data_IF_648383861123
#
_entry.id   IF_648383861123
#
_cell.length_a   1.000
_cell.length_b   1.000
_cell.length_c   1.000
_cell.angle_alpha   90.00
_cell.angle_beta   90.00
_cell.angle_gamma   90.00
#
_symmetry.space_group_name_H-M   'P 1'
#
loop_
_entity.id
_entity.type
_entity.pdbx_description
1 polymer ?
#
# COMPACT_ATOMS: atom_id res chain seq x y z
N UNK A 1 -50.53 3.41 -45.24
CA UNK A 1 -50.39 5.10 -45.16
C UNK A 1 -52.07 5.14 -44.72
N UNK A 2 -52.25 4.69 -43.20
CA UNK A 2 -52.42 5.91 -42.54
C UNK A 2 -53.70 6.30 -42.18
N UNK A 3 -54.70 5.92 -41.20
CA UNK A 3 -55.54 6.46 -40.96
C UNK A 3 -55.79 7.28 -39.47
N UNK A 4 -56.18 7.95 -39.02
CA UNK A 4 -57.00 8.51 -38.39
C UNK A 4 -56.79 8.50 -36.62
N UNK A 5 -56.21 9.22 -35.86
CA UNK A 5 -56.96 10.79 -35.22
C UNK A 5 -57.73 10.23 -33.99
N UNK A 6 -57.15 11.10 -32.88
CA UNK A 6 -57.57 11.50 -31.67
C UNK A 6 -58.96 10.77 -30.88
N UNK A 7 -59.10 10.95 -29.46
CA UNK A 7 -58.24 11.87 -28.29
C UNK A 7 -59.17 11.14 -27.14
N UNK A 8 -57.90 11.93 -25.94
CA UNK A 8 -58.59 12.30 -24.45
C UNK A 8 -59.64 11.35 -23.76
N UNK A 9 -59.38 10.97 -22.86
CA UNK A 9 -59.23 11.45 -21.52
C UNK A 9 -58.95 10.62 -20.24
N UNK A 10 -58.04 11.37 -19.37
CA UNK A 10 -58.58 10.51 -17.80
C UNK A 10 -59.70 10.74 -16.52
N UNK A 11 -59.75 10.06 -15.98
CA UNK A 11 -59.88 10.28 -14.78
C UNK A 11 -59.35 9.56 -13.75
N UNK A 12 -59.02 9.98 -12.39
CA UNK A 12 -58.87 9.64 -11.04
C UNK A 12 -59.77 9.10 -9.89
N UNK A 13 -59.30 8.04 -9.47
CA UNK A 13 -60.25 7.76 -8.13
C UNK A 13 -59.50 7.07 -7.01
N UNK A 14 -59.15 7.00 -5.61
CA UNK A 14 -58.74 6.22 -4.77
C UNK A 14 -59.98 5.48 -3.90
N UNK A 15 -59.07 4.02 -3.04
CA UNK A 15 -59.80 3.47 -2.24
C UNK A 15 -59.08 2.40 -1.91
N UNK A 16 -58.66 2.38 -0.38
CA UNK A 16 -57.94 0.95 -0.04
C UNK A 16 -58.87 -0.14 1.20
N UNK A 17 -58.66 -0.69 1.52
CA UNK A 17 -57.27 -1.77 1.76
C UNK A 17 -57.19 -2.81 1.85
N UNK A 18 -57.10 -3.89 1.36
CA UNK A 18 -56.96 -5.62 1.34
C UNK A 18 -55.87 -6.40 2.09
N UNK A 19 -56.19 -6.69 3.11
CA UNK A 19 -55.28 -7.52 4.02
C UNK A 19 -54.18 -8.60 3.39
N UNK A 20 -53.00 -8.96 4.00
CA UNK A 20 -52.42 -9.81 3.08
C UNK A 20 -52.01 -11.08 3.42
N UNK A 21 -52.77 -11.85 2.12
CA UNK A 21 -52.52 -13.71 2.78
C UNK A 21 -50.99 -14.17 2.67
N UNK A 22 -50.92 -14.92 4.11
CA UNK A 22 -49.68 -15.77 4.34
C UNK A 22 -49.27 -16.61 3.07
N UNK A 23 -48.19 -16.23 2.15
CA UNK A 23 -47.43 -17.46 1.42
C UNK A 23 -46.50 -17.75 2.13
N UNK A 24 -46.09 -18.85 2.29
CA UNK A 24 -44.88 -19.09 3.32
C UNK A 24 -43.65 -19.54 2.35
N UNK A 25 -43.03 -18.09 2.02
CA UNK A 25 -41.77 -18.61 1.34
C UNK A 25 -40.21 -18.40 1.79
N UNK A 26 -39.79 -19.95 2.16
CA UNK A 26 -38.89 -20.06 2.33
C UNK A 26 -37.21 -19.08 2.46
N UNK A 27 -37.14 -18.32 3.18
CA UNK A 27 -35.66 -17.52 2.64
C UNK A 27 -34.57 -19.14 2.74
N UNK A 28 -33.92 -18.78 1.54
CA UNK A 28 -32.67 -19.80 1.41
C UNK A 28 -31.32 -19.06 2.37
N UNK A 29 -31.27 -19.99 3.03
CA UNK A 29 -29.94 -19.43 3.90
C UNK A 29 -28.87 -19.01 2.68
N UNK A 30 -28.08 -17.60 3.16
CA UNK A 30 -26.82 -17.22 2.81
C UNK A 30 -26.52 -18.13 3.76
N UNK A 31 -25.21 -19.28 2.73
CA UNK A 31 -23.93 -19.65 3.11
C UNK A 31 -23.12 -18.25 3.73
N UNK A 32 -22.67 -17.70 4.48
CA UNK A 32 -21.34 -17.41 5.10
C UNK A 32 -20.17 -18.07 4.03
N UNK A 33 -20.14 -17.68 3.29
CA UNK A 33 -18.16 -18.02 2.69
C UNK A 33 -17.35 -17.33 2.93
N UNK A 34 -16.99 -17.43 4.41
CA UNK A 34 -15.39 -17.08 4.73
C UNK A 34 -14.46 -16.26 3.43
N UNK A 35 -13.82 -15.26 3.53
CA UNK A 35 -12.47 -15.49 2.43
C UNK A 35 -11.76 -16.39 2.56
N UNK A 36 -11.49 -16.92 1.70
CA UNK A 36 -9.97 -18.21 1.72
C UNK A 36 -8.97 -17.58 2.14
N UNK A 37 -8.39 -18.16 3.15
CA UNK A 37 -7.08 -17.98 3.91
C UNK A 37 -6.25 -18.95 3.16
N UNK A 38 -5.32 -18.24 2.03
CA UNK A 38 -4.43 -19.55 1.39
C UNK A 38 -2.91 -19.55 2.19
N UNK A 39 -3.27 -20.79 3.25
CA UNK A 39 -2.23 -21.91 3.26
C UNK A 39 -0.81 -21.16 3.81
N UNK A 40 -1.10 -20.80 5.07
CA UNK A 40 0.24 -21.22 5.92
C UNK A 40 0.22 -21.86 6.44
N UNK A 41 1.04 -23.39 6.30
CA UNK A 41 1.07 -24.73 6.50
C UNK A 41 1.97 -24.78 5.85
N UNK A 42 3.73 -24.88 6.29
CA UNK A 42 5.07 -25.74 6.22
C UNK A 42 6.09 -24.46 6.47
N UNK A 43 6.55 -24.32 8.12
CA UNK A 43 7.81 -23.93 8.22
C UNK A 43 8.09 -24.13 9.93
N UNK A 44 7.82 -25.10 10.90
CA UNK A 44 7.72 -25.48 11.97
C UNK A 44 8.52 -26.55 12.00
N UNK A 45 9.99 -26.52 11.79
CA UNK A 45 10.73 -27.27 12.51
C UNK A 45 12.02 -26.73 12.32
N UNK A 46 12.84 -26.94 13.15
CA UNK A 46 14.74 -26.67 13.34
C UNK A 46 14.93 -25.17 13.39
N UNK A 47 15.25 -24.81 14.35
CA UNK A 47 16.71 -24.54 15.13
C UNK A 47 17.14 -24.26 16.43
N UNK A 48 17.83 -25.16 17.64
CA UNK A 48 17.56 -25.27 18.58
C UNK A 48 19.49 -25.12 19.17
N UNK A 49 19.43 -24.39 20.18
CA UNK A 49 21.24 -24.21 20.09
C UNK A 49 22.32 -23.72 19.51
N UNK A 50 22.81 -22.69 19.35
CA UNK A 50 24.02 -22.92 20.53
C UNK A 50 24.48 -21.28 20.92
N UNK A 51 24.74 -21.55 22.58
CA UNK A 51 25.06 -20.40 22.93
C UNK A 51 26.94 -20.64 23.05
N UNK A 52 27.31 -19.20 23.21
CA UNK A 52 28.81 -18.79 23.46
C UNK A 52 29.49 -17.75 23.59
N UNK A 53 29.95 -17.41 24.50
CA UNK A 53 30.41 -16.43 25.83
C UNK A 53 31.34 -15.36 25.24
N UNK A 54 31.28 -13.97 25.26
CA UNK A 54 32.38 -13.37 25.69
C UNK A 54 33.57 -13.34 25.15
N UNK A 55 34.49 -11.84 24.89
CA UNK A 55 34.49 -10.47 25.15
C UNK A 55 35.42 -9.31 24.84
N UNK A 56 34.71 -8.57 24.37
CA UNK A 56 36.25 -7.25 23.99
C UNK A 56 35.53 -5.93 24.96
N UNK A 57 35.69 -5.29 25.99
CA UNK A 57 36.67 -4.27 26.46
C UNK A 57 36.37 -3.09 26.31
N UNK A 58 35.62 -2.15 27.26
CA UNK A 58 35.12 -1.08 26.85
C UNK A 58 36.52 -0.24 27.43
N UNK A 59 36.63 1.22 26.46
CA UNK A 59 37.39 2.22 26.75
C UNK A 59 36.90 3.72 26.41
N UNK A 60 36.83 4.69 27.50
CA UNK A 60 36.40 5.66 27.77
C UNK A 60 37.75 6.69 27.11
N UNK A 61 37.51 8.09 26.56
CA UNK A 61 37.11 9.39 26.82
C UNK A 61 36.88 10.26 25.90
N UNK A 62 36.01 10.91 25.98
CA UNK A 62 35.70 12.63 25.99
C UNK A 62 35.98 13.87 24.89
N UNK A 63 35.47 14.61 24.47
CA UNK A 63 34.29 15.32 25.02
C UNK A 63 33.89 16.01 23.53
N UNK A 64 32.75 16.50 24.03
CA UNK A 64 31.70 17.47 24.10
C UNK A 64 31.99 18.52 22.87
N UNK A 65 30.79 19.36 22.13
CA UNK A 65 30.69 20.19 21.40
C UNK A 65 29.29 20.61 21.28
N UNK A 66 28.95 21.38 22.02
CA UNK A 66 27.74 22.02 22.62
C UNK A 66 27.21 23.06 21.50
N UNK A 67 26.31 22.58 20.53
CA UNK A 67 25.40 23.63 19.72
C UNK A 67 24.52 23.08 19.73
N UNK A 68 23.39 24.09 20.28
CA UNK A 68 21.78 24.68 20.63
C UNK A 68 21.11 24.28 19.48
N UNK A 69 19.96 23.74 20.04
CA UNK A 69 18.89 23.11 19.62
C UNK A 69 18.30 22.53 20.24
N UNK A 70 16.78 23.45 20.96
CA UNK A 70 15.73 23.64 21.99
C UNK A 70 15.26 22.36 22.00
N UNK A 71 15.81 21.10 22.88
CA UNK A 71 15.43 20.06 23.43
C UNK A 71 14.30 20.86 24.46
N UNK A 72 13.13 21.15 23.90
CA UNK A 72 11.90 20.91 25.53
C UNK A 72 11.42 19.68 25.77
N UNK A 73 12.22 18.82 26.23
CA UNK A 73 11.56 17.85 27.26
C UNK A 73 10.30 17.96 27.77
N UNK A 74 9.43 18.89 27.34
CA UNK A 74 8.42 18.82 28.60
C UNK A 74 8.04 17.34 29.20
N UNK A 75 8.36 17.18 30.58
CA UNK A 75 7.56 15.98 30.62
C UNK A 75 6.29 16.74 31.43
N UNK A 76 5.33 16.57 30.20
CA UNK A 76 3.94 16.31 30.26
C UNK A 76 3.58 14.90 29.79
N UNK A 77 2.46 14.34 30.60
CA UNK A 77 1.86 13.41 30.04
C UNK A 77 2.14 12.84 28.19
N UNK A 78 2.62 12.40 27.62
CA UNK A 78 2.98 12.38 26.48
C UNK A 78 1.59 12.19 25.60
N UNK A 79 1.07 12.82 24.99
CA UNK A 79 -0.22 12.35 24.63
C UNK A 79 0.34 11.68 23.27
N UNK A 80 -0.25 10.76 23.11
CA UNK A 80 0.02 9.90 21.40
C UNK A 80 -0.06 10.53 20.46
N UNK A 81 -1.36 11.03 20.44
CA UNK A 81 -1.84 11.99 19.40
C UNK A 81 -1.52 13.34 19.35
N UNK A 82 -1.25 14.34 17.97
CA UNK A 82 -1.36 16.23 18.56
C UNK A 82 -2.86 16.33 18.76
N UNK A 83 -3.04 17.34 19.48
CA UNK A 83 -4.19 18.61 19.60
C UNK A 83 -4.97 18.51 18.21
N UNK A 84 -6.01 18.95 18.20
CA UNK A 84 -6.97 19.11 17.19
C UNK A 84 -6.28 20.18 16.13
N UNK A 85 -5.80 21.13 16.37
CA UNK A 85 -5.52 21.92 15.60
C UNK A 85 -3.81 21.49 14.99
N UNK A 86 -3.05 20.96 15.66
CA UNK A 86 -2.10 20.17 15.20
C UNK A 86 -2.29 18.92 14.35
N UNK A 87 -3.41 18.47 14.38
CA UNK A 87 -3.51 17.17 13.99
C UNK A 87 -4.47 17.67 12.56
N UNK A 88 -4.96 18.60 12.49
CA UNK A 88 -5.05 19.11 10.47
C UNK A 88 -4.25 19.36 10.17
N UNK A 89 -3.20 19.90 10.74
CA UNK A 89 -1.51 20.31 9.71
C UNK A 89 -1.19 19.26 9.85
N UNK A 90 -0.54 18.47 10.42
CA UNK A 90 -0.33 16.62 10.65
C UNK A 90 -1.30 16.01 9.37
N UNK A 91 -2.42 15.90 9.32
CA UNK A 91 -3.01 15.45 8.26
C UNK A 91 -2.90 15.98 7.07
N UNK A 92 -2.73 17.17 6.91
CA UNK A 92 -2.14 17.98 5.78
C UNK A 92 -1.02 17.77 5.24
N UNK A 93 -0.11 17.59 6.10
CA UNK A 93 1.40 17.65 5.82
C UNK A 93 1.65 16.17 5.39
N UNK A 94 0.48 14.64 5.66
CA UNK A 94 0.69 13.15 5.24
C UNK A 94 -0.32 13.33 3.65
N UNK A 95 -0.66 14.69 3.06
CA UNK A 95 -1.54 14.60 2.05
C UNK A 95 -3.40 13.70 1.80
N UNK A 96 -3.45 13.96 3.21
CA UNK A 96 -4.83 13.50 3.07
C UNK A 96 -5.49 14.02 2.32
N UNK A 97 -6.65 13.29 1.99
CA UNK A 97 -7.90 14.33 0.89
C UNK A 97 -8.44 15.35 2.32
N UNK A 98 -8.71 16.60 1.80
CA UNK A 98 -8.81 17.91 1.84
C UNK A 98 -10.04 17.37 2.40
N UNK A 99 -11.27 16.86 2.14
CA UNK A 99 -12.31 16.66 2.41
C UNK A 99 -12.74 15.46 3.54
N UNK A 100 -11.21 14.77 3.97
CA UNK A 100 -11.43 14.04 5.22
C UNK A 100 -10.98 14.51 6.24
N UNK A 101 -10.23 15.80 6.22
CA UNK A 101 -9.22 16.11 7.49
C UNK A 101 -10.28 16.63 8.53
N UNK A 102 -11.41 16.85 7.95
CA UNK A 102 -12.48 17.86 9.03
C UNK A 102 -13.08 16.47 9.98
N UNK A 103 -13.40 15.09 9.57
CA UNK A 103 -13.99 14.19 9.83
C UNK A 103 -12.83 13.15 10.89
N UNK A 104 -11.56 13.55 10.36
CA UNK A 104 -10.66 12.62 11.33
C UNK A 104 -10.34 13.24 12.53
N UNK A 105 -10.57 14.63 12.59
CA UNK A 105 -9.49 15.43 13.51
C UNK A 105 -11.19 15.43 14.57
N UNK A 106 -12.33 15.18 14.11
CA UNK A 106 -13.28 14.94 14.44
C UNK A 106 -13.46 13.97 15.81
N UNK A 107 -13.06 12.70 14.76
CA UNK A 107 -13.03 11.58 15.23
C UNK A 107 -11.83 10.84 16.33
N UNK A 108 -10.74 12.21 15.79
CA UNK A 108 -8.93 12.15 16.60
C UNK A 108 -9.69 12.24 18.43
N UNK A 109 -10.29 13.35 18.68
CA UNK A 109 -11.19 13.33 19.84
C UNK A 109 -11.56 12.32 20.25
N UNK A 110 -12.04 11.56 20.26
CA UNK A 110 -12.78 10.29 20.81
C UNK A 110 -11.24 9.50 20.97
N UNK A 111 -10.92 9.12 19.89
CA UNK A 111 -9.27 8.27 20.06
C UNK A 111 -8.40 8.86 21.20
N UNK A 112 -8.87 9.68 21.94
CA UNK A 112 -7.57 10.51 22.71
C UNK A 112 -8.34 10.45 24.00
N UNK A 113 -9.61 10.63 23.92
CA UNK A 113 -10.27 10.88 25.33
C UNK A 113 -11.01 9.10 25.76
N UNK A 114 -10.47 8.60 24.78
CA UNK A 114 -11.52 6.99 25.05
C UNK A 114 -10.35 5.87 26.18
N UNK A 115 -9.96 5.67 26.84
CA UNK A 115 -8.71 5.10 27.60
C UNK A 115 -8.74 3.36 26.72
N UNK A 116 -9.63 3.18 26.62
CA UNK A 116 -9.70 1.72 26.01
C UNK A 116 -8.69 1.74 24.24
N UNK A 117 -9.51 2.86 23.81
CA UNK A 117 -8.85 3.54 22.58
C UNK A 117 -7.35 3.78 22.65
N UNK A 118 -6.85 4.50 23.19
CA UNK A 118 -5.83 5.01 23.80
C UNK A 118 -4.62 3.95 23.84
N UNK A 119 -4.97 3.02 24.62
CA UNK A 119 -4.12 1.74 25.27
C UNK A 119 -4.20 0.93 24.00
N UNK A 120 -5.16 0.57 22.81
CA UNK A 120 -5.44 0.01 21.83
C UNK A 120 -3.96 0.65 20.73
N UNK A 121 -4.78 2.09 21.27
CA UNK A 121 -3.40 2.87 19.83
C UNK A 121 -1.97 2.69 20.46
N UNK A 122 -1.91 2.73 21.76
CA UNK A 122 -0.59 2.82 22.18
C UNK A 122 -0.04 1.47 21.73
N UNK A 123 -0.59 0.38 21.87
CA UNK A 123 0.03 -1.05 21.28
C UNK A 123 -0.31 -1.21 19.94
N UNK A 124 -0.63 -0.73 19.37
CA UNK A 124 -0.54 -1.01 17.81
C UNK A 124 0.64 0.02 17.49
N UNK A 125 0.53 1.65 18.01
CA UNK A 125 2.14 2.30 17.82
C UNK A 125 3.86 0.89 18.23
N UNK A 126 3.21 1.01 18.99
CA UNK A 126 4.42 -0.24 20.09
C UNK A 126 4.46 -1.56 19.03
N UNK A 127 3.97 -2.25 18.32
CA UNK A 127 4.08 -3.25 17.63
C UNK A 127 4.37 -2.39 16.17
N UNK A 128 4.27 -1.21 15.93
CA UNK A 128 4.70 -0.40 13.98
C UNK A 128 6.38 -0.51 15.03
N UNK A 129 6.76 0.41 15.63
CA UNK A 129 8.06 0.54 16.10
C UNK A 129 8.95 -0.53 16.28
N UNK A 130 8.37 -1.68 17.12
CA UNK A 130 9.06 -2.55 17.34
C UNK A 130 10.16 -3.04 16.23
N UNK A 131 10.31 -3.03 15.13
CA UNK A 131 10.84 -3.40 14.54
C UNK A 131 11.53 -2.30 13.40
N UNK A 132 11.12 -1.31 13.31
CA UNK A 132 11.84 -0.45 12.87
C UNK A 132 13.31 -0.15 12.04
N UNK A 133 13.64 0.41 10.97
CA UNK A 133 14.43 -0.07 10.10
C UNK A 133 15.21 -1.45 9.93
N UNK A 134 14.16 -2.46 10.50
CA UNK A 134 14.53 -4.06 9.65
C UNK A 134 13.73 -4.14 8.53
N UNK A 135 14.31 -4.87 7.97
CA UNK A 135 13.60 -5.67 6.72
C UNK A 135 12.71 -6.91 7.46
N UNK A 136 11.46 -6.78 7.48
CA UNK A 136 10.28 -7.15 8.06
C UNK A 136 9.00 -7.87 7.21
N UNK A 137 9.38 -6.92 6.42
CA UNK A 137 8.24 -7.70 4.72
C UNK A 137 6.76 -6.80 5.89
N UNK A 138 6.92 -5.62 6.65
CA UNK A 138 5.85 -5.37 7.59
C UNK A 138 5.24 -5.56 8.56
N UNK A 139 4.23 -4.89 9.06
CA UNK A 139 3.83 -5.19 10.12
C UNK A 139 2.17 -5.35 10.36
N UNK A 140 1.52 -6.09 10.92
CA UNK A 140 -0.01 -6.39 11.21
C UNK A 140 -0.59 -5.55 12.28
N UNK A 141 -0.79 -4.70 11.98
CA UNK A 141 -1.81 -3.75 13.08
C UNK A 141 -2.69 -4.17 13.68
N UNK A 142 -3.40 -4.14 14.89
CA UNK A 142 -4.21 -4.77 15.74
C UNK A 142 -5.42 -4.45 14.87
N UNK A 143 -6.35 -5.16 14.53
CA UNK A 143 -8.41 -4.72 14.16
C UNK A 143 -8.75 -4.33 15.68
N UNK A 144 -9.35 -3.48 15.21
CA UNK A 144 -10.72 -2.70 16.36
C UNK A 144 -12.08 -3.89 15.81
N UNK A 145 -12.36 -4.79 17.09
CA UNK A 145 -13.45 -6.02 16.98
C UNK A 145 -14.64 -5.58 17.09
N UNK A 146 -14.98 -3.86 16.18
CA UNK A 146 -16.35 -3.07 16.30
C UNK A 146 -16.92 -3.25 14.76
N UNK A 147 -18.29 -3.26 14.95
CA UNK A 147 -19.60 -3.10 14.04
C UNK A 147 -18.42 -1.97 13.37
N UNK A 148 -18.87 -2.20 11.74
CA UNK A 148 -18.31 -1.52 10.70
C UNK A 148 -18.51 -0.23 10.81
N UNK A 149 -17.89 0.49 11.13
CA UNK A 149 -18.10 2.03 11.72
C UNK A 149 -16.36 2.65 10.78
N UNK A 150 -17.19 4.32 10.86
CA UNK A 150 -16.02 5.31 9.88
C UNK A 150 -14.82 5.29 10.87
N UNK A 151 -14.76 4.70 12.29
CA UNK A 151 -13.70 5.28 13.32
C UNK A 151 -12.95 4.14 12.41
N UNK A 152 -13.48 2.52 12.66
CA UNK A 152 -12.36 1.43 12.63
C UNK A 152 -11.92 1.41 11.30
N UNK A 153 -12.40 2.25 9.71
CA UNK A 153 -11.99 2.00 8.93
C UNK A 153 -10.82 3.11 8.53
N UNK A 154 -10.87 3.87 9.41
CA UNK A 154 -9.60 5.67 9.96
C UNK A 154 -8.63 5.19 10.88
N UNK A 155 -9.13 4.47 11.93
CA UNK A 155 -8.53 3.81 13.04
C UNK A 155 -6.44 3.68 12.55
N UNK A 156 -6.20 3.69 11.48
CA UNK A 156 -5.14 2.93 10.76
C UNK A 156 -4.14 4.46 10.94
N UNK A 157 -5.02 5.69 10.66
CA UNK A 157 -4.53 6.99 10.74
C UNK A 157 -4.10 7.61 11.88
N UNK A 158 -4.70 7.35 12.60
CA UNK A 158 -4.00 7.47 14.51
C UNK A 158 -2.88 6.68 14.43
N UNK A 159 -2.80 5.57 14.11
CA UNK A 159 -1.44 4.71 14.57
C UNK A 159 -0.38 5.33 13.89
N UNK A 160 -0.29 5.63 12.33
CA UNK A 160 0.79 6.39 11.62
C UNK A 160 0.92 7.86 12.09
N UNK A 161 0.13 8.86 12.82
CA UNK A 161 0.12 10.25 13.28
C UNK A 161 0.95 9.98 14.13
N UNK A 162 0.50 8.76 15.30
CA UNK A 162 1.31 8.82 16.67
C UNK A 162 2.89 7.87 16.32
N UNK A 163 3.31 7.37 15.24
CA UNK A 163 4.49 6.68 14.68
C UNK A 163 5.31 7.65 14.38
N UNK A 164 4.70 9.46 13.74
CA UNK A 164 5.64 10.16 13.06
C UNK A 164 6.74 10.60 13.71
N UNK A 165 6.83 10.85 14.86
CA UNK A 165 8.00 11.21 16.11
C UNK A 165 9.23 9.68 15.71
N UNK A 166 8.59 8.90 15.98
CA UNK A 166 9.22 7.57 16.00
C UNK A 166 10.23 7.55 14.47
N UNK A 167 9.27 7.19 13.40
CA UNK A 167 10.29 7.33 11.79
C UNK A 167 10.76 8.50 11.23
N UNK A 168 10.02 9.50 12.07
CA UNK A 168 10.75 11.01 11.66
C UNK A 168 12.69 10.83 12.57
N UNK A 169 12.39 10.62 13.52
CA UNK A 169 13.82 10.66 14.08
C UNK A 169 14.99 9.28 13.61
N UNK A 170 14.52 8.65 13.46
CA UNK A 170 14.92 7.05 12.31
C UNK A 170 15.80 7.43 11.22
N UNK A 171 14.29 8.42 10.45
CA UNK A 171 15.50 9.23 8.88
C UNK A 171 16.15 10.02 8.92
N UNK A 172 16.54 10.80 10.24
CA UNK A 172 17.22 11.84 10.57
C UNK A 172 18.02 11.03 11.03
N UNK A 173 18.43 10.05 11.93
CA UNK A 173 19.07 9.61 12.28
C UNK A 173 20.39 9.01 11.20
N UNK A 174 18.91 7.37 10.17
CA UNK A 174 19.84 7.60 8.84
C UNK A 174 20.30 8.49 8.32
N UNK A 175 20.09 9.95 8.15
CA UNK A 175 20.83 10.79 7.04
C UNK A 175 19.56 10.92 6.00
N UNK A 176 18.60 10.80 6.07
CA UNK A 176 17.84 10.69 5.06
C UNK A 176 16.85 11.91 5.32
N UNK A 177 17.22 12.65 3.32
CA UNK A 177 16.32 13.99 3.19
C UNK A 177 14.85 14.19 3.59
N UNK A 178 14.75 15.63 4.54
CA UNK A 178 13.43 15.45 4.79
C UNK A 178 12.10 15.57 3.47
N UNK A 179 12.89 15.86 2.70
CA UNK A 179 11.77 15.91 1.38
C UNK A 179 11.42 14.15 1.19
N UNK A 180 12.74 13.56 0.94
CA UNK A 180 12.54 11.83 0.78
C UNK A 180 11.39 11.25 1.89
N UNK A 181 11.95 11.84 3.49
CA UNK A 181 10.91 11.47 4.04
C UNK A 181 9.75 12.05 3.97
N UNK A 182 9.23 12.85 3.85
CA UNK A 182 7.91 13.95 3.48
C UNK A 182 7.27 12.93 2.37
N UNK A 183 7.58 12.94 1.50
CA UNK A 183 7.04 12.24 0.38
C UNK A 183 6.54 10.59 0.28
N UNK A 184 7.63 10.04 1.33
CA UNK A 184 7.42 8.43 1.74
C UNK A 184 6.07 8.52 2.22
N UNK A 185 6.19 9.39 3.30
CA UNK A 185 4.77 9.35 4.46
C UNK A 185 3.52 9.73 4.09
N UNK A 186 3.61 10.38 2.82
CA UNK A 186 2.36 11.43 2.17
C UNK A 186 2.15 10.34 1.68
N UNK A 187 2.47 8.67 1.82
CA UNK A 187 1.38 7.75 0.89
C UNK A 187 0.44 7.39 1.48
N UNK A 188 0.28 7.64 2.61
CA UNK A 188 -0.94 7.34 4.00
C UNK A 188 -2.21 8.35 3.11
N UNK A 189 -1.94 9.88 2.65
CA UNK A 189 -3.22 10.58 2.12
C UNK A 189 -3.22 9.42 0.79
N UNK A 190 -2.17 9.53 -0.11
CA UNK A 190 -2.24 8.54 -0.81
C UNK A 190 -3.35 7.49 -0.99
N UNK A 191 -3.32 6.38 0.08
CA UNK A 191 -4.02 5.15 0.46
C UNK A 191 -5.37 5.50 0.60
N UNK A 192 -5.87 6.35 1.10
CA UNK A 192 -7.03 7.22 1.66
C UNK A 192 -7.27 7.66 0.31
N UNK A 193 -7.11 8.13 -0.56
CA UNK A 193 -7.72 8.57 -1.92
C UNK A 193 -8.08 7.43 -2.36
N UNK A 194 -7.41 6.41 -2.63
CA UNK A 194 -7.74 5.08 -3.08
C UNK A 194 -8.78 4.46 -2.33
N UNK A 195 -8.84 4.73 -1.28
CA UNK A 195 -9.97 4.16 -0.34
C UNK A 195 -11.09 4.98 -0.90
N UNK A 196 -11.34 5.82 -0.75
CA UNK A 196 -12.46 6.83 -1.39
C UNK A 196 -12.83 6.34 -2.52
N UNK A 197 -12.20 5.99 -3.56
CA UNK A 197 -12.29 6.36 -4.77
C UNK A 197 -12.98 5.05 -5.04
N UNK A 198 -12.70 3.69 -3.81
CA UNK A 198 -13.35 2.39 -4.09
C UNK A 198 -14.57 2.48 -3.45
N UNK A 199 -14.96 3.09 -2.13
CA UNK A 199 -16.00 2.97 -1.06
C UNK A 199 -16.69 4.08 -0.92
N UNK A 200 -16.25 5.33 -1.83
CA UNK A 200 -17.29 6.93 -1.70
C UNK A 200 -16.78 7.06 -0.20
N UNK A 201 -16.54 6.84 0.88
CA UNK A 201 -16.33 7.21 2.14
C UNK A 201 -14.61 7.43 2.37
N UNK A 202 -14.44 7.37 3.66
CA UNK A 202 -13.05 7.94 4.72
C UNK A 202 -12.96 6.61 5.10
N UNK A 203 -11.41 6.11 4.93
CA UNK A 203 -10.97 4.94 5.45
C UNK A 203 -9.21 4.51 4.78
N UNK A 204 -8.58 3.76 4.96
CA UNK A 204 -7.12 3.23 4.66
C UNK A 204 -7.65 1.90 3.96
N UNK A 205 -7.13 1.89 2.87
CA UNK A 205 -7.33 1.05 1.50
C UNK A 205 -6.31 -0.30 2.14
N UNK A 206 -5.13 0.34 2.39
CA UNK A 206 -3.90 -0.84 2.72
C UNK A 206 -3.48 -0.09 4.07
N UNK A 207 -3.88 -0.84 5.13
CA UNK A 207 -2.77 -0.44 6.47
C UNK A 207 -0.92 -1.25 6.57
N UNK A 208 -1.62 -2.55 6.30
CA UNK A 208 -0.77 -3.78 6.46
C UNK A 208 0.77 -2.83 5.56
N UNK A 209 0.37 -2.44 4.06
CA UNK A 209 1.42 -1.74 3.03
C UNK A 209 2.00 -0.27 3.53
N UNK A 210 1.08 0.64 3.80
CA UNK A 210 1.58 1.87 4.80
C UNK A 210 3.24 1.63 6.04
N UNK A 211 2.98 -0.22 6.51
CA UNK A 211 3.72 -0.44 7.75
C UNK A 211 5.14 -0.24 7.54
N UNK A 212 5.74 -0.57 5.84
CA UNK A 212 6.24 -0.51 5.47
C UNK A 212 7.34 1.30 5.14
N UNK A 213 6.45 1.78 4.80
CA UNK A 213 6.92 3.29 4.84
C UNK A 213 7.14 3.95 6.23
N UNK A 214 6.21 3.34 7.30
CA UNK A 214 6.45 3.89 8.85
C UNK A 214 7.29 3.18 9.66
N UNK A 215 8.26 1.76 8.91
CA UNK A 215 9.17 0.78 9.67
C UNK A 215 10.82 1.49 8.43
N UNK A 216 10.46 2.40 7.82
CA UNK A 216 11.54 2.42 6.86
C UNK A 216 12.32 1.64 6.02
N UNK A 217 11.17 0.34 5.61
CA UNK A 217 11.61 -0.46 4.77
C UNK A 217 11.33 -0.09 3.09
N UNK A 218 10.30 1.00 2.91
CA UNK A 218 10.17 1.74 1.13
C UNK A 218 10.51 3.05 1.45
N UNK A 219 10.80 3.54 0.40
CA UNK A 219 11.23 4.98 0.07
C UNK A 219 10.67 5.61 -1.63
N UNK A 220 9.91 6.59 -0.93
CA UNK A 220 9.41 6.87 -2.26
C UNK A 220 10.75 7.81 -2.74
N UNK A 221 11.69 7.47 -4.15
CA UNK A 221 12.59 8.38 -4.89
C UNK A 221 11.70 8.25 -6.45
N UNK A 222 11.28 10.03 -5.93
CA UNK A 222 10.71 10.33 -7.70
C UNK A 222 9.89 9.26 -7.98
N UNK A 223 9.28 9.11 -9.33
CA UNK A 223 8.31 8.49 -9.75
C UNK A 223 8.07 7.00 -8.70
N UNK A 224 8.71 6.84 -8.71
CA UNK A 224 8.89 4.85 -7.75
C UNK A 224 9.37 5.12 -6.81
N UNK A 225 8.80 3.86 -6.22
CA UNK A 225 8.87 3.54 -4.98
C UNK A 225 9.95 2.11 -4.21
N UNK A 226 10.85 2.17 -3.68
CA UNK A 226 11.66 1.10 -3.49
C UNK A 226 11.73 0.92 -1.97
N UNK A 227 11.57 -0.83 -1.70
CA UNK A 227 11.86 -1.04 -0.45
C UNK A 227 12.67 -2.29 -0.38
N UNK A 228 13.32 -1.90 0.48
CA UNK A 228 14.40 -3.07 0.86
C UNK A 228 13.58 -4.39 1.48
N UNK A 229 14.51 -5.65 0.72
CA UNK A 229 13.67 -6.69 0.73
C UNK A 229 14.99 -8.11 0.62
N UNK A 230 14.65 -8.95 1.22
CA UNK A 230 15.13 -10.12 0.80
C UNK A 230 14.68 -10.69 -0.37
N UNK A 231 15.57 -11.22 -1.68
CA UNK A 231 14.62 -12.04 -2.52
C UNK A 231 14.46 -13.51 -2.34
N UNK A 232 13.17 -13.81 -3.40
CA UNK A 232 12.17 -14.90 -2.70
C UNK A 232 13.26 -16.06 -3.83
N UNK A 233 12.51 -16.99 -3.55
CA UNK A 233 13.21 -18.23 -3.64
C UNK A 233 13.08 -18.30 -5.57
N UNK A 234 11.84 -18.01 -6.15
CA UNK A 234 11.64 -18.10 -7.16
C UNK A 234 12.66 -17.45 -8.00
N UNK A 235 12.43 -15.32 -7.83
CA UNK A 235 13.48 -14.58 -8.12
C UNK A 235 15.11 -15.34 -8.27
N UNK A 236 15.06 -15.62 -7.39
CA UNK A 236 17.03 -16.22 -6.85
C UNK A 236 17.24 -17.16 -7.97
N UNK A 237 16.22 -18.20 -8.31
CA UNK A 237 16.61 -19.44 -9.13
C UNK A 237 16.53 -18.45 -10.53
N UNK A 238 15.83 -17.42 -11.14
CA UNK A 238 15.70 -17.23 -12.34
C UNK A 238 17.14 -16.36 -12.67
N UNK A 239 17.72 -15.56 -11.46
CA UNK A 239 18.43 -14.93 -11.71
C UNK A 239 19.66 -15.78 -11.59
N UNK A 240 20.05 -16.82 -10.73
CA UNK A 240 21.07 -17.82 -10.86
C UNK A 240 21.23 -18.43 -12.48
N UNK A 241 20.24 -18.85 -13.19
CA UNK A 241 19.80 -19.21 -14.01
C UNK A 241 20.58 -17.79 -15.13
N UNK A 242 20.55 -17.08 -15.02
CA UNK A 242 20.75 -16.23 -15.93
C UNK A 242 22.05 -15.73 -15.58
N UNK A 243 23.14 -16.28 -14.76
CA UNK A 243 24.68 -16.52 -14.33
C UNK A 243 24.66 -15.27 -12.77
N UNK A 244 23.89 -14.83 -12.03
CA UNK A 244 24.10 -13.73 -11.17
C UNK A 244 24.19 -14.87 -9.97
N UNK A 245 25.07 -14.44 -9.06
CA UNK A 245 25.12 -14.64 -7.60
C UNK A 245 23.72 -14.32 -6.77
N UNK A 246 23.26 -14.88 -6.46
CA UNK A 246 21.64 -14.45 -6.23
C UNK A 246 20.77 -15.55 -5.63
N UNK A 247 21.66 -16.24 -4.19
CA UNK A 247 21.05 -16.97 -3.01
C UNK A 247 19.37 -16.03 -2.75
N UNK A 248 18.41 -17.67 -2.33
CA UNK A 248 17.24 -16.53 -1.36
C UNK A 248 17.83 -16.15 -0.40
N UNK A 249 17.67 -14.79 -0.08
CA UNK A 249 17.41 -13.71 1.21
C UNK A 249 18.64 -12.36 1.01
N UNK A 250 19.28 -13.15 -0.07
CA UNK A 250 20.20 -12.12 -0.55
C UNK A 250 18.85 -10.45 -0.74
N UNK A 251 19.55 -9.74 -0.63
CA UNK A 251 19.22 -8.01 -0.85
C UNK A 251 19.05 -7.67 -1.67
N UNK A 252 17.58 -7.26 -2.29
CA UNK A 252 16.96 -6.51 -3.45
C UNK A 252 16.56 -4.98 -2.92
N UNK A 253 16.24 -4.55 -3.78
CA UNK A 253 15.05 -3.51 -4.21
C UNK A 253 13.84 -3.84 -4.53
N UNK A 254 13.21 -4.01 -3.97
CA UNK A 254 11.52 -4.20 -4.41
C UNK A 254 11.08 -2.95 -5.32
N UNK A 255 10.59 -2.81 -6.65
CA UNK A 255 10.33 -1.83 -7.28
C UNK A 255 8.96 -1.59 -7.24
N UNK A 256 8.29 -0.69 -6.42
CA UNK A 256 6.48 -0.29 -6.93
C UNK A 256 6.17 1.18 -7.74
N UNK A 257 5.45 1.04 -7.75
CA UNK A 257 4.69 1.68 -8.61
C UNK A 257 3.29 2.51 -7.79
N UNK A 258 3.37 3.81 -7.34
CA UNK A 258 2.09 4.66 -6.40
C UNK A 258 1.17 5.03 -7.56
N UNK A 259 -0.08 4.88 -7.29
CA UNK A 259 -0.77 6.03 -8.07
C UNK A 259 -0.98 7.34 -7.95
N UNK A 260 -1.77 7.93 -8.16
CA UNK A 260 -1.81 9.36 -8.11
C UNK A 260 -0.40 10.39 -8.11
N UNK A 261 0.27 9.75 -8.95
CA UNK A 261 2.17 10.30 -9.10
C UNK A 261 2.08 10.75 -10.85
N UNK A 262 1.65 10.79 -11.53
CA UNK A 262 1.60 11.18 -12.72
C UNK A 262 1.81 9.88 -13.77
N UNK A 263 2.37 10.27 -15.17
CA UNK A 263 2.83 9.01 -16.23
C UNK A 263 3.83 8.03 -15.83
N UNK A 264 3.82 6.98 -16.12
CA UNK A 264 5.44 5.93 -15.86
C UNK A 264 5.99 6.84 -17.40
N UNK A 265 6.82 7.78 -17.53
CA UNK A 265 7.25 8.15 -18.68
C UNK A 265 8.96 7.50 -18.41
N UNK A 266 9.43 7.37 -20.11
CA UNK A 266 10.81 6.74 -19.25
C UNK A 266 11.71 7.55 -18.39
N UNK A 267 12.00 8.71 -18.81
CA UNK A 267 12.70 9.73 -18.08
C UNK A 267 12.21 9.90 -16.64
N UNK A 268 10.75 9.95 -16.58
CA UNK A 268 10.57 9.81 -14.80
C UNK A 268 10.98 8.08 -14.26
N UNK A 269 10.85 7.29 -14.84
CA UNK A 269 11.96 6.12 -14.27
C UNK A 269 13.33 5.58 -14.15
N UNK A 270 13.82 6.70 -15.27
CA UNK A 270 15.43 6.58 -15.53
C UNK A 270 15.80 7.62 -14.20
N UNK A 271 14.89 8.89 -13.67
CA UNK A 271 15.45 9.53 -12.34
C UNK A 271 15.34 8.63 -11.28
N UNK A 272 14.09 8.14 -11.23
CA UNK A 272 14.14 6.93 -10.01
C UNK A 272 15.07 6.19 -10.16
N UNK A 273 15.54 5.12 -10.89
CA UNK A 273 16.14 4.72 -10.97
C UNK A 273 17.70 5.19 -9.91
N UNK A 274 18.25 6.34 -10.91
CA UNK A 274 19.30 6.94 -10.04
C UNK A 274 19.37 7.58 -8.72
N UNK A 275 17.87 7.94 -8.69
CA UNK A 275 18.24 8.60 -6.98
C UNK A 275 18.51 7.39 -6.26
N UNK A 276 17.50 5.84 -6.43
CA UNK A 276 17.52 4.39 -6.01
C UNK A 276 19.25 3.88 -5.39
N UNK A 277 19.82 4.39 -6.58
CA UNK A 277 21.09 3.81 -6.59
C UNK A 277 21.86 4.75 -5.61
N UNK A 278 21.97 6.00 -5.55
CA UNK A 278 22.61 6.79 -5.39
C UNK A 278 21.94 7.00 -3.46
N UNK A 279 20.67 6.58 -3.43
CA UNK A 279 19.88 6.99 -1.69
C UNK A 279 20.44 5.91 -1.16
N UNK A 280 20.30 4.37 -1.41
CA UNK A 280 20.94 3.22 -0.97
C UNK A 280 22.46 3.21 -0.35
N UNK A 281 22.86 3.45 -1.91
CA UNK A 281 24.32 3.34 -1.18
C UNK A 281 25.09 4.85 -0.34
N UNK A 282 23.95 5.92 -0.11
CA UNK A 282 24.55 6.38 1.20
C UNK A 282 23.63 6.19 2.39
N UNK A 283 22.53 6.00 2.04
CA UNK A 283 21.72 5.75 3.71
C UNK A 283 22.43 4.54 3.86
N UNK A 284 21.85 3.19 3.61
CA UNK A 284 22.24 1.65 3.93
C UNK A 284 23.71 1.40 3.21
N UNK A 285 24.57 2.12 3.80
CA UNK A 285 26.43 1.90 2.89
C UNK A 285 26.62 0.12 3.78
N UNK A 286 25.46 -0.34 4.08
CA UNK A 286 26.32 -1.94 5.10
C UNK A 286 25.15 -2.65 4.25
N UNK A 287 24.23 -2.37 3.34
CA UNK A 287 23.72 -3.36 2.56
C UNK A 287 23.87 -3.39 1.15
N UNK A 288 23.79 -4.23 0.80
CA UNK A 288 24.01 -4.10 -1.15
C UNK A 288 23.16 -4.55 -2.02
N UNK A 289 22.57 -4.09 -2.43
CA UNK A 289 21.41 -4.04 -3.39
C UNK A 289 22.00 -4.50 -5.26
N UNK A 290 22.29 -5.60 -5.53
CA UNK A 290 22.67 -5.65 -7.02
C UNK A 290 21.73 -5.56 -7.90
N UNK A 291 20.24 -5.51 -7.68
CA UNK A 291 19.23 -6.34 -8.07
C UNK A 291 17.91 -5.48 -7.84
N UNK A 292 17.08 -5.74 -8.69
CA UNK A 292 16.12 -4.57 -8.64
C UNK A 292 14.80 -5.92 -9.00
N UNK A 293 13.80 -6.07 -8.69
CA UNK A 293 12.43 -6.94 -8.43
C UNK A 293 11.48 -5.95 -8.80
N UNK A 294 10.26 -6.31 -9.64
CA UNK A 294 8.96 -5.88 -9.95
C UNK A 294 7.79 -6.79 -9.60
N UNK A 295 7.04 -7.08 -8.96
CA UNK A 295 5.49 -8.05 -9.22
C UNK A 295 4.49 -7.49 -9.76
N UNK A 296 4.32 -7.46 -10.92
CA UNK A 296 2.95 -6.50 -11.11
C UNK A 296 1.95 -7.48 -12.19
N UNK A 297 0.81 -6.87 -12.88
CA UNK A 297 0.03 -7.18 -13.77
C UNK A 297 0.55 -6.18 -15.09
N UNK A 298 1.23 -4.89 -14.34
CA UNK A 298 2.03 -3.68 -15.78
C UNK A 298 3.10 -5.14 -16.52
N UNK A 299 3.39 -5.89 -16.08
CA UNK A 299 4.62 -6.82 -16.26
C UNK A 299 4.02 -8.64 -16.91
N UNK A 300 2.47 -8.57 -17.47
CA UNK A 300 2.04 -9.33 -18.20
C UNK A 300 2.32 -9.11 -19.81
N UNK A 301 3.06 -10.36 -20.47
CA UNK A 301 3.44 -9.62 -21.53
C UNK A 301 2.28 -9.55 -22.70
N UNK A 302 0.89 -10.34 -22.49
CA UNK A 302 -0.29 -9.59 -22.96
C UNK A 302 -0.68 -8.68 -23.58
N UNK A 303 -0.35 -7.79 -22.52
CA UNK A 303 -0.28 -6.54 -22.78
C UNK A 303 0.23 -5.93 -24.03
N UNK A 304 1.23 -6.36 -24.60
CA UNK A 304 1.95 -5.68 -25.59
C UNK A 304 0.75 -5.97 -26.96
N UNK A 305 0.07 -6.85 -26.92
CA UNK A 305 -1.07 -7.29 -27.87
C UNK A 305 -2.03 -6.24 -27.71
N UNK A 306 -2.47 -5.86 -26.97
CA UNK A 306 -3.49 -4.61 -26.56
C UNK A 306 -3.16 -3.13 -26.16
N UNK A 307 -1.88 -2.77 -26.04
CA UNK A 307 -1.28 -1.61 -25.74
C UNK A 307 -0.82 -1.43 -27.15
N UNK A 308 -0.29 0.22 -27.70
CA UNK A 308 0.46 0.53 -28.38
C UNK A 308 1.92 0.53 -28.08
N UNK A 309 2.95 0.33 -29.11
CA UNK A 309 4.15 0.14 -28.47
C UNK A 309 5.05 1.21 -27.68
N UNK A 310 4.52 2.63 -28.06
CA UNK A 310 4.73 3.86 -27.44
C UNK A 310 4.20 4.03 -25.76
N UNK A 311 3.44 3.04 -25.42
CA UNK A 311 2.64 3.36 -24.39
C UNK A 311 4.28 3.44 -23.48
N UNK A 312 3.90 4.18 -22.61
CA UNK A 312 4.68 4.17 -21.14
C UNK A 312 4.36 2.78 -20.35
N UNK A 313 3.46 1.95 -20.26
CA UNK A 313 3.50 0.17 -19.81
C UNK A 313 4.03 0.00 -20.51
N UNK A 314 4.25 -0.28 -22.08
CA UNK A 314 4.96 -1.43 -22.41
C UNK A 314 6.90 -0.65 -22.39
N UNK A 315 7.17 0.61 -22.57
CA UNK A 315 8.16 0.49 -22.15
C UNK A 315 9.11 0.51 -20.81
N UNK A 316 8.08 0.66 -20.01
CA UNK A 316 8.69 0.57 -18.11
C UNK A 316 8.26 -1.02 -18.23
N UNK A 317 7.69 -1.76 -18.95
CA UNK A 317 7.77 -4.00 -19.34
C UNK A 317 9.18 -3.94 -20.00
N UNK A 318 9.27 -3.02 -20.70
CA UNK A 318 10.29 -3.70 -21.48
C UNK A 318 11.98 -3.64 -20.56
N UNK A 319 11.87 -3.03 -19.71
CA UNK A 319 12.92 -2.70 -18.57
C UNK A 319 13.80 -4.01 -17.99
N UNK A 320 12.36 -4.99 -18.08
CA UNK A 320 12.52 -6.60 -17.31
C UNK A 320 13.42 -7.19 -18.40
N UNK A 321 13.56 -8.57 -17.36
CA UNK A 321 13.69 -9.80 -17.97
C UNK A 321 12.70 -10.60 -17.24
N UNK A 322 12.04 -11.54 -17.20
CA UNK A 322 11.13 -12.08 -17.01
C UNK A 322 11.48 -13.25 -16.04
N UNK A 323 11.22 -13.54 -14.73
CA UNK A 323 11.87 -14.31 -13.76
C UNK A 323 10.85 -15.84 -14.14
N UNK A 324 9.66 -15.73 -14.09
CA UNK A 324 9.01 -16.53 -14.00
C UNK A 324 7.45 -16.16 -14.43
N UNK A 325 6.50 -17.25 -15.14
CA UNK A 325 4.91 -16.36 -15.23
C UNK A 325 3.99 -17.06 -14.20
N UNK A 326 3.34 -16.78 -13.91
CA UNK A 326 2.40 -17.27 -13.42
C UNK A 326 1.28 -17.77 -14.01
N UNK A 327 0.66 -19.16 -13.74
CA UNK A 327 -0.32 -20.30 -14.40
C UNK A 327 -1.83 -20.13 -13.96
N UNK A 328 -1.68 -18.98 -12.50
CA UNK A 328 -3.31 -18.47 -12.43
C UNK A 328 -3.74 -17.15 -12.77
N UNK A 329 -4.99 -17.25 -13.29
CA UNK A 329 -5.70 -15.81 -13.55
C UNK A 329 -5.03 -15.18 -12.16
N UNK A 330 -5.03 -13.78 -12.29
CA UNK A 330 -5.72 -12.65 -11.65
C UNK A 330 -6.05 -11.50 -12.30
N UNK A 331 -7.47 -11.64 -12.40
CA UNK A 331 -7.91 -10.52 -13.40
C UNK A 331 -8.54 -9.46 -12.58
N UNK A 332 -8.43 -9.56 -10.88
CA UNK A 332 -8.74 -8.91 -10.05
C UNK A 332 -7.92 -7.50 -10.25
N UNK A 333 -6.34 -7.79 -10.20
CA UNK A 333 -5.42 -6.67 -9.85
C UNK A 333 -5.40 -5.74 -11.05
N UNK A 334 -5.34 -5.86 -12.13
CA UNK A 334 -5.94 -4.76 -12.98
C UNK A 334 -6.89 -4.07 -13.31
N UNK A 335 -8.07 -4.82 -12.66
CA UNK A 335 -8.81 -4.17 -12.57
C UNK A 335 -9.18 -3.23 -11.61
N UNK A 336 -8.90 -3.58 -9.94
CA UNK A 336 -8.52 -2.92 -9.07
C UNK A 336 -7.81 -1.50 -9.23
N UNK A 337 -6.90 -1.74 -9.95
CA UNK A 337 -5.50 -0.19 -10.26
C UNK A 337 -6.00 0.25 -11.35
N UNK A 338 -6.86 -0.53 -12.48
CA UNK A 338 -6.94 0.42 -13.48
C UNK A 338 -8.64 1.27 -13.10
N UNK A 339 -9.47 0.38 -12.52
CA UNK A 339 -11.43 1.02 -12.73
C UNK A 339 -11.40 1.24 -10.68
N UNK A 340 -10.26 1.01 -10.05
CA UNK A 340 -10.44 1.25 -8.46
C UNK A 340 -11.24 0.62 -7.70
N UNK A 341 -12.23 -0.35 -8.21
CA UNK A 341 -12.90 -1.84 -7.86
C UNK A 341 -12.47 -2.95 -8.16
N UNK A 342 -12.20 -3.82 -7.69
CA UNK A 342 -12.06 -5.27 -8.49
C UNK A 342 -13.39 -5.99 -8.95
N UNK A 343 -14.26 -5.61 -7.99
CA UNK A 343 -15.46 -6.28 -8.10
C UNK A 343 -16.65 -5.82 -9.17
N UNK A 344 -16.02 -5.07 -9.95
CA UNK A 344 -16.80 -3.83 -11.07
C UNK A 344 -17.31 -5.16 -12.06
N UNK A 345 -18.33 -5.48 -12.76
CA UNK A 345 -18.76 -6.73 -13.22
C UNK A 345 -17.95 -6.45 -14.90
N UNK A 346 -17.15 -6.94 -14.97
CA UNK A 346 -16.50 -7.06 -16.66
C UNK A 346 -17.27 -6.28 -17.62
N UNK A 347 -18.88 -6.24 -17.72
CA UNK A 347 -19.66 -5.95 -18.85
C UNK A 347 -19.62 -4.26 -18.69
N UNK A 348 -19.57 -3.77 -17.28
CA UNK A 348 -19.50 -2.52 -17.11
C UNK A 348 -18.67 -1.90 -16.48
N UNK A 349 -17.29 -2.52 -17.25
CA UNK A 349 -15.90 -1.73 -16.87
C UNK A 349 -15.77 -0.47 -18.38
N UNK A 350 -15.53 0.68 -17.73
CA UNK A 350 -15.36 2.33 -18.50
C UNK A 350 -14.50 1.90 -19.49
N UNK A 351 -14.27 2.77 -20.60
CA UNK A 351 -13.68 1.97 -21.96
C UNK A 351 -12.81 3.57 -22.47
N UNK A 352 -13.20 4.64 -21.44
CA UNK A 352 -12.20 5.75 -21.82
C UNK A 352 -11.23 5.80 -22.29
N UNK A 353 -9.88 5.62 -21.80
CA UNK A 353 -8.67 5.03 -21.68
C UNK A 353 -8.17 3.87 -22.98
N UNK A 354 -6.61 4.11 -23.38
CA UNK A 354 -6.47 3.14 -23.61
C UNK A 354 -6.22 1.74 -23.00
N UNK A 355 -5.75 2.11 -21.86
CA UNK A 355 -5.76 0.86 -20.69
C UNK A 355 -7.24 0.33 -20.20
N UNK A 356 -7.96 1.19 -20.07
CA UNK A 356 -9.12 1.07 -19.87
C UNK A 356 -9.89 -0.28 -20.70
N UNK A 357 -9.80 0.50 -22.08
CA UNK A 357 -10.15 -0.93 -23.37
C UNK A 357 -9.26 -1.99 -23.50
N UNK A 358 -8.00 -2.16 -23.43
CA UNK A 358 -6.96 -3.01 -23.29
C UNK A 358 -7.12 -4.29 -22.02
N UNK A 359 -7.73 -3.97 -20.96
CA UNK A 359 -7.87 -4.82 -19.92
C UNK A 359 -9.49 -5.36 -19.99
N UNK A 360 -10.23 -4.39 -19.90
CA UNK A 360 -11.71 -4.55 -19.96
C UNK A 360 -12.25 -5.39 -21.22
N UNK A 361 -11.66 -4.90 -22.67
CA UNK A 361 -11.92 -5.87 -23.60
C UNK A 361 -11.06 -7.25 -23.41
N UNK A 362 -10.19 -7.55 -23.73
CA UNK A 362 -9.89 -8.85 -23.17
C UNK A 362 -10.66 -9.75 -21.69
N UNK A 363 -10.59 -9.15 -21.16
CA UNK A 363 -11.51 -10.24 -19.61
C UNK A 363 -13.28 -9.99 -20.65
N UNK A 364 -13.76 -9.38 -21.42
CA UNK A 364 -14.81 -9.50 -22.10
C UNK A 364 -14.58 -10.74 -23.34
N UNK A 365 -13.54 -10.68 -23.91
CA UNK A 365 -13.30 -11.59 -25.00
C UNK A 365 -13.15 -13.05 -24.42
N UNK A 366 -12.91 -13.17 -22.71
CA UNK A 366 -13.05 -14.25 -22.01
C UNK A 366 -11.61 -14.65 -22.02
N UNK A 367 -10.84 -13.67 -22.08
CA UNK A 367 -9.17 -13.60 -21.77
C UNK A 367 -9.27 -13.52 -20.36
N UNK A 368 -7.63 -13.60 -20.14
CA UNK A 368 -7.37 -13.50 -18.55
C UNK A 368 -6.06 -12.99 -18.41
N UNK A 369 -5.79 -11.91 -17.37
CA UNK A 369 -4.48 -11.41 -17.24
C UNK A 369 -4.11 -12.02 -15.97
N UNK A 370 -2.81 -12.42 -15.89
CA UNK A 370 -1.50 -12.50 -15.26
C UNK A 370 -0.89 -11.39 -14.40
N UNK A 371 -0.31 -11.60 -13.37
CA UNK A 371 1.27 -11.23 -12.66
C UNK A 371 2.14 -11.55 -13.52
N UNK A 372 2.71 -10.58 -13.48
CA UNK A 372 4.47 -10.81 -14.04
C UNK A 372 5.32 -10.47 -13.08
N UNK A 373 6.37 -11.67 -13.29
CA UNK A 373 7.69 -11.07 -12.37
C UNK A 373 8.91 -10.53 -13.01
N UNK A 374 9.36 -9.33 -12.81
CA UNK A 374 10.47 -8.94 -13.72
C UNK A 374 11.47 -8.65 -12.82
N UNK A 375 12.82 -8.25 -13.19
CA UNK A 375 14.09 -8.03 -12.58
C UNK A 375 15.03 -7.31 -13.87
N UNK A 376 15.47 -6.74 -12.65
CA UNK A 376 16.91 -6.32 -13.84
C UNK A 376 18.18 -6.38 -12.77
N UNK A 377 19.27 -6.01 -13.07
CA UNK A 377 20.52 -5.88 -12.28
C UNK A 377 20.68 -4.28 -12.23
N UNK A 378 21.01 -3.84 -11.10
CA UNK A 378 21.18 -2.80 -10.77
C UNK A 378 22.21 -2.37 -10.95
N UNK A 379 22.81 -1.28 -11.67
CA UNK A 379 24.41 -1.01 -12.04
C UNK A 379 24.76 -0.22 -10.41
N UNK A 380 26.13 -1.40 -9.93
CA UNK A 380 26.27 -0.71 -9.06
C UNK A 380 27.88 0.34 -9.90
N UNK A 381 28.10 0.95 -9.22
CA UNK A 381 29.31 2.07 -9.17
C UNK A 381 30.59 0.70 -9.72
#
# INVERSE_FOLDING_TARGET
MSTVATSHSTPQAAAQPGRPTNANTAVPKIAQTSPHTLSQKRARSALRAVAGSLPVRIGTTTPICNVLFGADVHQGGHRLLPDADELAEVLLDLAVPHEDINALVRMGRRVSDDPELSRILEGAVAELVRGLGEIRGGADLPQLDWPSGALQRCFPVYVFVAALPHVRTHHRERGIPADVSRRTLADLGRNMAVHRRRYGTAGVQAPRWLTLHFRGELYQLGRLQFQRAPLGQRTSAALAAAGLDAAPGTPCLNLHIPDFLGPLSPGACDRSLALATEFFAGHYPDETYSVAACHSWLLDPQLKRHLPAQSNVIRFQERFRIAHEDTEPADTEPVQFVFGNPDLPVAELPRRTSVERAVGDHLRAGGHWYIGHGWFPLQGK
#
